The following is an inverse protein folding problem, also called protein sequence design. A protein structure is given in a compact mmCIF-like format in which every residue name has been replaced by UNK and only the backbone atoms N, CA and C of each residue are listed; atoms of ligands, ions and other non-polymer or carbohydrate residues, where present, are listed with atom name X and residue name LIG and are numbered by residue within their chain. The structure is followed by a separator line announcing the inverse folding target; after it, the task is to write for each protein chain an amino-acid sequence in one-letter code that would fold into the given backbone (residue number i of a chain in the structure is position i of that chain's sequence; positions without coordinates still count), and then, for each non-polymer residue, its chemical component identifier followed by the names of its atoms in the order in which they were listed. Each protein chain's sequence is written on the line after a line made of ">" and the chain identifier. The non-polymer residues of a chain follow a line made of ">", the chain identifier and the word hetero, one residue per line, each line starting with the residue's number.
data_IF_958299965110
#
_entry.id   IF_958299965110
#
_cell.length_a   1.000
_cell.length_b   1.000
_cell.length_c   1.000
_cell.angle_alpha   90.00
_cell.angle_beta   90.00
_cell.angle_gamma   90.00
#
_symmetry.space_group_name_H-M   'P 1'
#
loop_
_entity.id
_entity.type
_entity.pdbx_description
1 polymer ?
#
# COMPACT_ATOMS: atom_id res chain seq x y z
N UNK A 1 -1.40 12.78 10.61
CA UNK A 1 -0.88 11.96 9.90
C UNK A 1 -1.21 11.79 8.12
N UNK A 2 -2.50 12.12 7.95
CA UNK A 2 -3.12 12.29 6.53
C UNK A 2 -2.16 12.69 5.27
N UNK A 3 -2.07 14.03 6.20
CA UNK A 3 -1.22 15.09 5.23
C UNK A 3 0.69 14.56 4.81
N UNK A 4 0.98 14.35 6.29
CA UNK A 4 2.79 13.47 5.92
C UNK A 4 2.57 13.07 5.25
N UNK A 5 1.53 11.61 4.76
CA UNK A 5 1.77 10.73 3.57
C UNK A 5 1.32 11.33 2.40
N UNK A 6 0.62 12.20 2.30
CA UNK A 6 0.06 13.04 1.24
C UNK A 6 1.22 13.03 0.68
N UNK A 7 1.84 13.99 1.27
CA UNK A 7 3.35 15.32 0.85
C UNK A 7 4.26 14.20 0.23
N UNK A 8 4.28 12.64 1.25
CA UNK A 8 4.98 11.76 0.76
C UNK A 8 5.36 11.22 -0.61
N UNK A 9 4.09 11.26 -0.87
CA UNK A 9 3.31 10.25 -2.36
C UNK A 9 3.88 11.38 -3.63
N UNK A 10 3.84 12.60 -3.09
CA UNK A 10 4.08 13.53 -4.06
C UNK A 10 5.47 13.39 -4.38
N UNK A 11 6.35 13.16 -3.58
CA UNK A 11 7.82 13.62 -3.32
C UNK A 11 8.58 11.90 -4.21
N UNK A 12 7.88 11.00 -4.23
CA UNK A 12 8.17 9.71 -4.23
C UNK A 12 7.93 8.76 -5.88
N UNK A 13 8.58 9.06 -6.86
CA UNK A 13 8.37 8.56 -7.83
C UNK A 13 8.02 7.01 -7.81
N UNK A 14 7.06 6.77 -8.89
CA UNK A 14 6.88 5.45 -8.84
C UNK A 14 5.44 4.87 -8.17
N UNK A 15 4.91 5.84 -7.10
CA UNK A 15 4.06 5.31 -6.36
C UNK A 15 2.67 5.45 -7.10
N UNK A 16 2.61 6.44 -7.79
CA UNK A 16 1.39 6.46 -8.88
C UNK A 16 0.81 5.68 -9.79
N UNK A 17 1.83 5.22 -10.40
CA UNK A 17 1.96 3.43 -11.04
C UNK A 17 1.07 3.04 -10.04
N UNK A 18 1.57 2.42 -8.99
CA UNK A 18 1.24 1.71 -7.69
C UNK A 18 -0.20 1.47 -7.36
N UNK A 19 -0.46 3.37 -6.95
CA UNK A 19 -1.83 3.56 -7.24
C UNK A 19 -2.96 3.48 -8.73
N UNK A 20 -2.47 3.51 -9.56
CA UNK A 20 -3.14 3.51 -10.77
C UNK A 20 -3.95 2.00 -11.05
N UNK A 21 -2.87 0.86 -10.82
CA UNK A 21 -2.73 -0.08 -10.71
C UNK A 21 -3.73 -0.71 -9.63
N UNK A 22 -3.78 -0.47 -8.35
CA UNK A 22 -4.82 -0.77 -7.12
C UNK A 22 -5.99 -0.02 -7.88
N UNK A 23 -6.56 1.47 -8.25
CA UNK A 23 -7.68 1.60 -8.74
C UNK A 23 -7.82 1.15 -9.75
N UNK A 24 -7.61 0.37 -10.78
CA UNK A 24 -8.10 -0.52 -11.93
C UNK A 24 -8.30 -1.96 -11.09
N UNK A 25 -8.20 -2.50 -10.15
CA UNK A 25 -7.97 -3.73 -9.63
C UNK A 25 -9.73 -3.69 -8.58
N UNK A 26 -9.43 -2.07 -7.81
CA UNK A 26 -10.66 -1.57 -7.71
C UNK A 26 -11.78 -1.55 -8.62
N UNK A 27 -12.16 -0.92 -9.72
CA UNK A 27 -12.81 -0.35 -10.73
C UNK A 27 -13.21 -1.40 -11.27
N UNK A 28 -12.22 -2.51 -11.82
CA UNK A 28 -12.97 -3.97 -12.21
C UNK A 28 -13.58 -4.20 -11.42
N UNK A 29 -13.65 -4.55 -10.45
CA UNK A 29 -14.66 -5.68 -9.04
C UNK A 29 -15.99 -4.55 -8.65
N UNK A 30 -15.36 -3.10 -8.12
CA UNK A 30 -16.76 -2.45 -7.85
C UNK A 30 -18.11 -2.14 -9.19
N UNK A 31 -17.34 -1.99 -10.23
CA UNK A 31 -18.22 -1.32 -11.00
C UNK A 31 -19.01 -2.28 -11.75
N UNK A 32 -18.80 -3.56 -11.60
CA UNK A 32 -19.35 -4.98 -12.52
C UNK A 32 -20.58 -6.50 -11.04
N UNK A 33 -21.30 -6.20 -10.56
CA UNK A 33 -21.63 -6.77 -10.18
C UNK A 33 -21.02 -8.71 -10.56
N UNK A 34 -21.09 -8.56 -11.48
CA UNK A 34 -20.60 -10.23 -12.06
C UNK A 34 -19.11 -10.00 -11.89
N UNK A 35 -18.13 -9.56 -11.93
CA UNK A 35 -16.73 -9.08 -11.93
C UNK A 35 -16.63 -9.63 -10.17
N UNK A 36 -17.73 -8.52 -9.47
CA UNK A 36 -17.51 -9.24 -8.06
C UNK A 36 -18.22 -10.35 -7.26
N UNK A 37 -19.27 -11.30 -7.88
CA UNK A 37 -19.67 -12.57 -7.71
C UNK A 37 -17.98 -13.48 -8.07
N UNK A 38 -17.45 -13.40 -8.94
CA UNK A 38 -16.42 -13.85 -9.58
C UNK A 38 -15.45 -13.86 -8.58
N UNK A 39 -15.20 -12.88 -8.20
CA UNK A 39 -14.16 -12.20 -7.24
C UNK A 39 -14.22 -12.95 -6.05
N UNK A 40 -15.42 -12.83 -5.53
CA UNK A 40 -15.90 -13.29 -4.38
C UNK A 40 -15.79 -15.21 -4.28
N UNK A 41 -15.68 -15.63 -4.99
CA UNK A 41 -15.76 -17.37 -5.68
C UNK A 41 -14.50 -17.66 -4.80
N UNK A 42 -13.55 -17.16 -5.39
CA UNK A 42 -11.88 -16.55 -5.83
C UNK A 42 -11.32 -16.64 -4.42
N UNK A 43 -12.09 -14.96 -4.30
CA UNK A 43 -10.92 -14.81 -2.95
C UNK A 43 -12.19 -14.00 -2.16
N UNK A 44 -12.85 -14.69 -1.29
CA UNK A 44 -13.95 -13.38 -0.51
C UNK A 44 -13.45 -12.92 0.37
N UNK A 45 -11.93 -12.76 0.91
CA UNK A 45 -11.65 -11.86 1.39
C UNK A 45 -11.26 -10.50 0.74
N UNK A 46 -10.92 -10.68 -0.30
CA UNK A 46 -10.36 -9.57 -1.32
C UNK A 46 -11.82 -8.62 -1.60
N UNK A 47 -12.92 -9.36 -2.14
CA UNK A 47 -13.74 -9.00 -2.53
C UNK A 47 -14.56 -7.91 -1.60
N UNK A 48 -14.49 -8.77 -0.35
CA UNK A 48 -15.32 -7.55 0.75
C UNK A 48 -14.06 -6.78 1.26
N UNK A 49 -12.82 -6.58 1.09
CA UNK A 49 -11.67 -5.62 1.21
C UNK A 49 -12.17 -4.54 0.12
N UNK A 50 -12.22 -4.97 -0.94
CA UNK A 50 -12.57 -4.07 -2.59
C UNK A 50 -13.94 -3.24 -1.99
N UNK A 51 -14.92 -3.87 -1.74
CA UNK A 51 -16.69 -2.85 -2.07
C UNK A 51 -16.54 -2.38 -0.82
N UNK A 52 -15.40 -2.13 0.25
CA UNK A 52 -15.56 -1.85 1.70
C UNK A 52 -14.39 -0.28 1.51
N UNK A 53 -13.64 -0.81 0.57
CA UNK A 53 -12.39 0.49 0.47
C UNK A 53 -12.54 1.20 -0.21
N UNK A 54 -12.51 2.03 -0.37
CA UNK A 54 -11.97 3.91 -0.87
C UNK A 54 -10.83 3.16 -2.49
N UNK A 55 -10.25 4.87 -2.71
CA UNK A 55 -9.36 4.66 -3.56
C UNK A 55 -8.34 4.72 -2.83
N UNK A 56 -6.89 4.01 -2.91
CA UNK A 56 -5.96 3.64 -2.43
C UNK A 56 -5.29 5.18 -2.10
N UNK A 57 -4.72 5.10 -1.40
CA UNK A 57 -3.83 6.98 -0.98
C UNK A 57 -5.00 8.19 -1.06
N UNK A 58 -5.73 8.03 -1.09
CA UNK A 58 -6.92 9.56 -0.96
C UNK A 58 -7.18 10.07 0.17
N UNK A 59 -8.08 11.41 0.74
CA UNK A 59 -8.01 11.90 2.04
C UNK A 59 -8.74 11.42 3.42
N UNK A 60 -8.89 10.23 3.66
CA UNK A 60 -8.87 8.76 4.96
C UNK A 60 -8.30 7.63 4.51
N UNK A 61 -6.87 7.33 3.88
CA UNK A 61 -6.99 6.30 3.29
C UNK A 61 -5.75 5.24 3.83
N UNK A 62 -5.45 5.85 5.22
CA UNK A 62 -4.52 4.74 5.72
C UNK A 62 -4.61 3.41 5.98
N UNK A 63 -6.16 3.45 6.70
CA UNK A 63 -6.63 1.69 7.43
C UNK A 63 -7.23 1.40 5.96
N UNK A 64 -7.90 2.11 5.03
CA UNK A 64 -8.57 1.62 3.63
C UNK A 64 -7.22 1.30 2.61
N UNK A 65 -6.26 1.72 2.43
CA UNK A 65 -5.39 0.97 1.82
C UNK A 65 -4.36 -0.25 2.07
N UNK A 66 -4.14 -0.41 3.60
CA UNK A 66 -3.87 -1.35 4.28
C UNK A 66 -4.32 -2.88 3.96
N UNK A 67 -5.85 -2.35 4.28
CA UNK A 67 -6.55 -3.54 3.65
C UNK A 67 -6.45 -3.83 2.43
N UNK A 68 -6.57 -3.00 1.28
CA UNK A 68 -5.97 -3.25 -0.05
C UNK A 68 -5.04 -3.64 -0.30
N UNK A 69 -4.08 -3.56 0.14
CA UNK A 69 -2.94 -4.47 0.07
C UNK A 69 -2.89 -5.65 0.75
N UNK A 70 -2.89 -5.62 1.88
CA UNK A 70 -2.96 -6.93 2.83
C UNK A 70 -4.00 -7.74 1.78
N UNK A 71 -5.23 -7.10 1.42
CA UNK A 71 -6.07 -8.16 0.35
C UNK A 71 -5.29 -8.81 -0.79
N UNK A 72 -5.24 -8.32 -1.28
CA UNK A 72 -4.01 -8.40 -2.63
C UNK A 72 -2.43 -9.01 -2.16
N UNK A 73 -2.51 -8.88 -1.13
CA UNK A 73 -1.01 -9.61 -0.71
C UNK A 73 -1.63 -10.92 -0.58
N UNK A 74 -2.96 -11.21 0.54
CA UNK A 74 -3.39 -12.75 1.02
C UNK A 74 -3.90 -13.42 -0.31
N UNK A 75 -4.56 -12.68 -0.91
CA UNK A 75 -5.24 -13.51 -1.68
C UNK A 75 -4.67 -13.48 -3.49
N UNK A 76 -3.11 -13.53 -3.42
CA UNK A 76 -2.17 -12.94 -4.37
C UNK A 76 -2.54 -14.05 -5.33
N UNK A 77 -2.08 -15.14 -4.92
CA UNK A 77 -2.38 -16.49 -6.04
C UNK A 77 -3.80 -16.25 -6.58
N UNK A 78 -4.79 -16.78 -5.80
CA UNK A 78 -6.20 -16.27 -6.06
C UNK A 78 -6.35 -15.85 -7.44
N UNK A 79 -6.24 -14.48 -6.92
CA UNK A 79 -6.34 -13.13 -7.69
C UNK A 79 -5.52 -13.12 -9.32
N UNK A 80 -4.36 -13.72 -9.02
CA UNK A 80 -3.56 -14.33 -10.73
C UNK A 80 -4.04 -15.11 -11.42
N UNK A 81 -4.54 -16.13 -10.41
CA UNK A 81 -5.50 -17.35 -11.32
C UNK A 81 -6.74 -16.62 -12.16
N UNK A 82 -7.38 -16.08 -11.31
CA UNK A 82 -8.76 -15.10 -11.92
C UNK A 82 -8.52 -14.51 -12.80
N UNK A 83 -7.28 -13.37 -12.96
CA UNK A 83 -6.64 -12.58 -13.91
C UNK A 83 -6.04 -13.80 -15.04
N UNK A 84 -5.92 -14.93 -15.35
CA UNK A 84 -5.34 -16.05 -16.29
C UNK A 84 -6.88 -16.52 -16.76
N UNK A 85 -7.55 -17.10 -16.45
CA UNK A 85 -9.13 -17.64 -16.70
C UNK A 85 -9.32 -16.73 -17.29
N UNK A 86 -9.78 -15.22 -16.98
CA UNK A 86 -10.46 -14.35 -17.26
C UNK A 86 -9.75 -13.41 -19.16
N UNK A 87 -8.63 -14.32 -19.17
CA UNK A 87 -8.02 -13.77 -19.94
C UNK A 87 -7.91 -14.33 -21.30
N UNK A 88 -8.46 -15.31 -20.86
CA UNK A 88 -8.36 -16.71 -21.99
C UNK A 88 -10.13 -16.93 -22.20
N UNK A 89 -10.87 -16.51 -21.40
CA UNK A 89 -12.36 -16.59 -21.51
C UNK A 89 -13.09 -16.11 -23.12
N UNK A 90 -13.17 -17.03 -23.99
CA UNK A 90 -13.62 -16.60 -24.87
C UNK A 90 -15.32 -15.88 -25.24
N UNK A 91 -15.91 -16.29 -23.63
CA UNK A 91 -17.12 -15.19 -23.98
C UNK A 91 -16.78 -13.82 -23.68
N UNK A 92 -15.74 -13.55 -23.02
CA UNK A 92 -14.94 -12.11 -22.98
C UNK A 92 -14.63 -11.39 -23.98
N UNK A 93 -14.81 -10.13 -24.17
CA UNK A 93 -14.56 -9.14 -25.40
C UNK A 93 -12.98 -9.29 -25.27
N UNK A 94 -12.27 -9.07 -26.31
CA UNK A 94 -11.02 -8.68 -26.43
C UNK A 94 -10.50 -7.79 -26.02
N UNK A 95 -11.20 -6.70 -25.69
CA UNK A 95 -10.57 -5.76 -25.19
C UNK A 95 -10.69 -6.11 -23.18
N UNK A 96 -11.64 -6.25 -22.81
CA UNK A 96 -11.76 -7.28 -21.62
C UNK A 96 -10.62 -8.13 -21.56
N UNK A 97 -10.68 -9.07 -21.77
CA UNK A 97 -9.44 -10.09 -22.25
C UNK A 97 -8.10 -9.43 -22.15
N UNK A 98 -7.56 -8.28 -23.05
CA UNK A 98 -6.44 -7.58 -23.47
C UNK A 98 -5.89 -6.87 -21.59
N UNK A 99 -7.56 -6.53 -20.89
CA UNK A 99 -7.08 -5.85 -20.09
C UNK A 99 -6.49 -6.75 -18.66
N UNK A 100 -7.27 -7.44 -18.23
CA UNK A 100 -6.85 -8.88 -17.48
C UNK A 100 -5.93 -9.61 -18.27
N UNK A 101 -5.08 -10.04 -19.21
CA UNK A 101 -3.65 -9.82 -19.57
C UNK A 101 -2.77 -9.06 -18.96
N UNK A 102 -3.11 -7.86 -19.30
CA UNK A 102 -2.43 -6.69 -18.82
C UNK A 102 -2.13 -6.85 -17.00
N UNK A 103 -3.12 -7.04 -16.38
CA UNK A 103 -3.15 -7.10 -15.22
C UNK A 103 -2.07 -8.20 -14.40
N UNK A 104 -2.63 -9.13 -15.10
CA UNK A 104 -2.41 -10.29 -14.59
C UNK A 104 -0.33 -10.32 -14.93
N UNK A 105 -0.16 -9.67 -16.44
CA UNK A 105 1.22 -9.30 -16.27
C UNK A 105 1.97 -8.40 -15.44
N UNK A 106 1.48 -7.35 -15.15
CA UNK A 106 2.07 -6.34 -13.85
C UNK A 106 1.82 -7.10 -12.41
N UNK A 107 0.78 -7.90 -12.36
CA UNK A 107 0.74 -8.75 -10.89
C UNK A 107 1.97 -9.57 -10.71
N UNK A 108 2.15 -10.62 -11.33
CA UNK A 108 3.28 -11.53 -11.62
C UNK A 108 4.65 -11.06 -11.82
N UNK A 109 4.95 -9.25 -12.06
CA UNK A 109 6.09 -9.04 -12.43
C UNK A 109 6.97 -8.66 -10.86
N UNK A 110 8.27 -8.80 -11.16
CA UNK A 110 9.36 -8.52 -9.70
C UNK A 110 8.90 -7.36 -8.82
N UNK A 111 8.84 -6.17 -9.73
CA UNK A 111 8.81 -4.74 -9.50
C UNK A 111 7.43 -4.71 -8.51
N UNK A 112 6.10 -5.16 -9.19
CA UNK A 112 5.05 -5.06 -8.10
C UNK A 112 4.81 -6.03 -7.09
N UNK A 113 5.61 -6.81 -7.28
CA UNK A 113 5.65 -7.45 -5.93
C UNK A 113 6.75 -7.23 -4.79
N UNK A 114 7.85 -6.14 -5.15
CA UNK A 114 8.63 -5.73 -4.42
C UNK A 114 7.65 -4.49 -3.47
N UNK A 115 7.13 -3.07 -5.00
CA UNK A 115 6.36 -2.60 -4.52
C UNK A 115 5.10 -2.67 -3.54
N UNK A 116 4.38 -3.80 -3.34
CA UNK A 116 3.49 -4.46 -2.57
C UNK A 116 3.85 -4.47 -1.27
N UNK A 117 5.14 -5.17 -1.48
CA UNK A 117 5.50 -5.66 0.37
C UNK A 117 6.07 -4.23 0.61
N UNK A 118 6.34 -3.10 -0.15
CA UNK A 118 6.95 -2.01 1.01
C UNK A 118 6.03 -1.49 1.53
N UNK A 119 4.98 -1.04 0.56
CA UNK A 119 3.85 -0.39 0.64
C UNK A 119 2.81 -0.99 1.78
N UNK A 120 2.77 -2.48 1.80
CA UNK A 120 2.41 -3.07 3.17
C UNK A 120 3.53 -2.71 4.30
N UNK A 121 4.38 -2.23 4.43
CA UNK A 121 5.08 -2.64 5.59
C UNK A 121 4.70 -1.17 6.22
N UNK A 122 4.83 -0.08 5.62
CA UNK A 122 4.55 1.49 5.53
C UNK A 122 3.17 1.48 6.12
N UNK A 123 2.40 1.07 4.84
CA UNK A 123 1.25 0.69 6.14
C UNK A 123 0.24 0.51 6.86
N UNK A 124 1.45 -1.02 7.60
CA UNK A 124 1.25 -1.24 8.94
C UNK A 124 1.55 -0.73 9.84
N UNK A 125 2.54 -0.03 9.74
CA UNK A 125 3.47 0.67 11.01
C UNK A 125 2.54 2.26 10.86
N UNK A 126 1.99 2.89 9.55
CA UNK A 126 0.75 3.92 9.59
C UNK A 126 -0.25 3.97 10.33
N UNK A 127 -1.03 2.50 9.82
CA UNK A 127 -2.19 1.80 10.72
C UNK A 127 -2.28 1.59 12.43
N UNK A 128 -1.08 1.50 12.47
CA UNK A 128 -0.80 1.21 14.08
C UNK A 128 -0.78 2.63 14.26
N UNK A 129 -0.05 3.48 14.06
CA UNK A 129 -0.03 4.97 14.33
C UNK A 129 -0.98 5.88 14.94
N UNK A 130 -2.08 5.55 13.43
CA UNK A 130 -3.69 6.36 13.05
C UNK A 130 -4.29 5.47 14.27
N UNK A 131 -4.63 4.25 15.13
CA UNK A 131 -5.13 4.06 15.50
C UNK A 131 -4.46 4.16 16.93
N UNK A 132 -3.38 4.45 17.80
CA UNK A 132 -3.26 4.96 18.98
C UNK A 132 -3.27 5.87 18.81
N UNK A 133 -3.21 7.17 17.71
CA UNK A 133 -3.65 8.54 17.96
C UNK A 133 -4.96 8.47 17.86
N UNK A 134 -5.92 7.64 18.13
CA UNK A 134 -7.45 7.72 17.75
C UNK A 134 -7.84 7.70 18.89
N UNK A 135 -7.05 6.98 19.75
CA UNK A 135 -7.55 6.83 21.57
C UNK A 135 -8.14 7.60 22.12
N UNK A 136 -9.10 7.59 22.98
CA UNK A 136 -9.81 8.59 23.51
C UNK A 136 -9.16 9.11 25.11
N UNK A 137 -8.19 7.98 25.49
CA UNK A 137 -7.24 8.26 26.23
C UNK A 137 -5.99 8.29 26.35
N UNK A 138 -5.58 9.05 25.29
CA UNK A 138 -4.37 9.61 24.86
C UNK A 138 -4.17 11.09 25.57
N UNK A 139 -2.62 11.57 25.54
CA UNK A 139 -2.29 12.46 26.00
C UNK A 139 -1.56 12.80 25.51
N UNK A 140 -1.00 13.99 24.89
CA UNK A 140 -0.08 14.89 24.37
C UNK A 140 1.40 14.11 24.36
N UNK A 141 1.74 13.37 25.54
CA UNK A 141 3.25 13.04 26.10
C UNK A 141 3.50 11.81 25.14
N UNK A 142 2.22 10.89 25.29
CA UNK A 142 2.03 9.47 24.80
C UNK A 142 2.21 9.92 22.99
N UNK A 143 1.08 10.71 22.49
CA UNK A 143 0.95 10.96 21.11
C UNK A 143 2.47 11.66 20.03
N UNK A 144 3.35 12.37 21.12
CA UNK A 144 4.53 12.88 20.57
C UNK A 144 5.45 11.36 20.65
N UNK A 145 5.75 10.80 21.75
CA UNK A 145 6.17 9.44 21.99
C UNK A 145 5.84 8.52 20.97
N UNK A 146 4.95 8.43 20.45
CA UNK A 146 4.24 7.36 19.40
C UNK A 146 4.83 7.61 17.94
N UNK A 147 4.73 8.89 17.82
CA UNK A 147 4.80 9.80 16.50
C UNK A 147 6.65 9.84 16.35
N UNK A 148 7.46 9.74 17.64
CA UNK A 148 9.02 9.99 17.33
C UNK A 148 9.43 8.55 17.26
N UNK A 149 8.72 7.61 17.74
CA UNK A 149 9.18 5.96 17.76
C UNK A 149 8.72 5.55 16.57
N UNK A 150 7.69 5.70 15.35
CA UNK A 150 7.35 5.82 14.16
C UNK A 150 7.88 6.50 13.08
N UNK A 151 9.42 7.48 13.42
CA UNK A 151 9.86 8.61 12.70
C UNK A 151 11.19 7.52 12.62
N UNK A 152 11.59 6.94 13.85
CA UNK A 152 13.27 5.75 14.52
C UNK A 152 12.33 5.12 13.39
N UNK A 153 11.01 4.43 13.42
CA UNK A 153 10.61 3.08 12.99
C UNK A 153 11.25 3.19 10.95
N UNK A 154 11.06 4.31 10.33
CA UNK A 154 11.10 4.46 9.19
C UNK A 154 12.37 5.14 8.89
N UNK A 155 13.20 5.83 9.93
CA UNK A 155 15.15 5.69 9.29
C UNK A 155 15.56 4.11 9.76
N UNK A 156 14.92 3.41 10.66
CA UNK A 156 15.48 2.10 10.50
C UNK A 156 15.25 1.90 9.65
N UNK A 157 14.07 2.08 8.51
CA UNK A 157 13.42 1.20 7.61
C UNK A 157 14.84 1.57 6.37
N UNK A 158 15.39 2.70 6.41
CA UNK A 158 16.17 3.24 4.99
C UNK A 158 17.33 2.18 5.09
N UNK A 159 17.94 1.95 5.67
CA UNK A 159 18.75 0.57 6.36
C UNK A 159 18.58 -0.98 6.22
N UNK A 160 17.32 -1.25 6.53
CA UNK A 160 16.62 -2.81 7.21
C UNK A 160 15.35 -3.09 6.80
N UNK A 161 15.10 -3.76 5.70
CA UNK A 161 14.16 -4.24 4.96
C UNK A 161 13.07 -4.04 6.14
N UNK A 162 11.66 -4.25 5.77
CA UNK A 162 10.65 -4.51 6.94
C UNK A 162 10.23 -5.71 6.23
N UNK A 163 9.02 -6.63 7.16
CA UNK A 163 9.03 -8.16 7.28
C UNK A 163 8.64 -8.38 5.55
N UNK A 164 7.48 -7.98 5.10
CA UNK A 164 7.06 -8.11 3.98
C UNK A 164 7.99 -7.69 2.65
N UNK A 165 8.63 -6.68 3.13
CA UNK A 165 9.98 -6.55 2.29
C UNK A 165 11.36 -7.72 2.06
N UNK A 166 11.32 -8.24 3.02
CA UNK A 166 12.24 -9.71 3.53
C UNK A 166 11.22 -10.81 2.36
N UNK A 167 10.31 -10.78 2.80
CA UNK A 167 9.69 -12.02 2.39
C UNK A 167 9.78 -11.75 0.77
N UNK A 168 8.97 -10.47 -0.02
CA UNK A 168 9.21 -10.26 -1.26
C UNK A 168 10.66 -10.63 -1.67
N UNK A 169 11.44 -10.16 -1.54
CA UNK A 169 13.09 -10.40 -1.83
C UNK A 169 13.55 -11.76 -2.22
N UNK A 170 13.33 -12.29 -0.79
CA UNK A 170 13.48 -14.04 -0.99
C UNK A 170 12.34 -14.49 -2.39
N UNK A 171 11.45 -14.41 -2.45
CA UNK A 171 10.54 -14.96 -3.67
C UNK A 171 10.78 -14.15 -4.88
N UNK A 172 11.15 -13.32 -4.88
CA UNK A 172 11.74 -12.66 -5.97
C UNK A 172 13.16 -13.21 -6.55
N UNK A 173 13.95 -13.32 -5.36
CA UNK A 173 15.33 -14.40 -5.86
C UNK A 173 14.76 -15.35 -6.41
N UNK A 174 13.98 -16.14 -5.54
CA UNK A 174 13.68 -17.70 -6.20
C UNK A 174 12.80 -17.21 -7.37
N UNK A 175 12.23 -16.37 -7.93
CA UNK A 175 11.18 -15.80 -9.12
C UNK A 175 9.87 -16.30 -8.79
N UNK A 176 9.43 -16.60 -7.73
CA UNK A 176 8.32 -17.32 -6.98
C UNK A 176 7.57 -16.47 -5.90
N UNK A 177 6.19 -16.24 -5.68
CA UNK A 177 5.34 -15.63 -4.94
C UNK A 177 3.89 -16.54 -4.63
N UNK A 178 3.94 -17.05 -3.68
CA UNK A 178 2.74 -17.78 -3.46
C UNK A 178 2.49 -18.71 -4.84
N UNK A 179 3.21 -19.54 -5.42
CA UNK A 179 3.28 -20.50 -6.64
C UNK A 179 3.10 -19.79 -7.46
N UNK A 180 3.38 -18.75 -7.76
CA UNK A 180 2.52 -17.91 -8.64
C UNK A 180 4.15 -17.69 -9.30
N UNK A 181 4.81 -17.83 -10.36
CA UNK A 181 5.66 -17.72 -11.34
C UNK A 181 6.33 -15.94 -11.58
N UNK A 182 6.63 -15.66 -11.06
CA UNK A 182 7.16 -14.15 -11.43
C UNK A 182 8.09 -13.58 -12.71
N UNK A 183 7.94 -12.76 -13.63
CA UNK A 183 8.57 -12.76 -14.59
C UNK A 183 9.42 -11.30 -14.10
N UNK A 184 10.85 -10.87 -14.78
CA UNK A 184 11.25 -9.45 -14.95
C UNK A 184 10.89 -8.48 -16.21
N UNK A 185 10.14 -7.33 -15.59
CA UNK A 185 9.60 -6.39 -16.38
C UNK A 185 10.30 -5.47 -16.05
N UNK A 186 10.54 -4.70 -16.90
CA UNK A 186 11.29 -3.42 -16.77
C UNK A 186 10.51 -1.96 -17.13
N UNK A 187 8.75 -1.97 -17.39
CA UNK A 187 8.19 -1.28 -17.83
C UNK A 187 7.59 -0.58 -16.66
N UNK A 188 7.66 -1.23 -14.99
CA UNK A 188 7.11 -0.88 -14.20
C UNK A 188 8.22 -0.35 -13.37
N UNK A 189 7.81 1.08 -12.88
CA UNK A 189 8.76 2.00 -11.76
C UNK A 189 8.85 1.32 -10.53
N UNK A 190 10.10 0.45 -10.27
CA UNK A 190 10.35 0.72 -8.97
C UNK A 190 10.13 1.85 -7.87
N UNK A 191 9.14 1.70 -7.02
CA UNK A 191 9.45 2.80 -5.89
C UNK A 191 10.77 2.62 -4.69
N UNK A 192 11.07 4.28 -5.04
CA UNK A 192 12.71 4.19 -4.47
C UNK A 192 12.89 3.85 -2.95
N UNK A 193 12.61 2.63 -2.15
CA UNK A 193 12.82 2.41 -1.14
C UNK A 193 13.19 3.38 0.06
N UNK A 194 14.45 3.49 0.12
CA UNK A 194 15.35 4.36 0.59
C UNK A 194 14.78 5.77 1.04
N UNK A 195 14.28 6.27 -0.34
CA UNK A 195 13.15 7.86 -0.86
C UNK A 195 12.34 8.01 -0.18
N UNK A 196 11.36 6.86 -0.01
CA UNK A 196 10.47 6.59 0.34
C UNK A 196 10.05 6.48 2.11
N UNK A 197 10.88 5.68 2.41
CA UNK A 197 10.81 5.66 3.83
C UNK A 197 11.52 7.25 4.92
N UNK A 198 12.70 7.72 3.72
CA UNK A 198 13.06 9.05 4.25
C UNK A 198 12.18 9.85 4.36
N UNK A 199 11.34 10.08 2.99
CA UNK A 199 10.16 10.95 3.12
C UNK A 199 9.12 11.40 4.10
N UNK A 200 8.91 9.67 4.10
CA UNK A 200 7.88 9.64 5.30
C UNK A 200 8.44 9.93 6.94
N UNK A 201 9.89 9.89 7.06
CA UNK A 201 10.20 10.01 8.22
C UNK A 201 10.48 11.91 8.41
N UNK A 202 11.06 12.49 7.61
CA UNK A 202 11.06 13.92 7.04
C UNK A 202 9.80 14.06 7.54
N UNK A 203 8.69 14.10 6.46
CA UNK A 203 7.36 14.32 6.78
C UNK A 203 6.73 14.30 8.00
N UNK A 204 6.83 13.03 8.54
CA UNK A 204 6.21 13.17 10.32
C UNK A 204 7.32 13.97 11.29
N UNK A 205 8.49 14.28 11.15
CA UNK A 205 9.66 15.19 11.75
C UNK A 205 9.02 16.43 11.86
N UNK A 206 9.05 16.91 10.76
CA UNK A 206 8.20 18.48 10.66
C UNK A 206 7.22 18.92 11.21
N UNK A 207 6.83 17.60 11.23
CA UNK A 207 5.56 18.23 12.18
C UNK A 207 5.49 17.52 13.30
N UNK A 208 6.23 17.32 14.03
CA UNK A 208 6.34 17.03 15.06
C UNK A 208 6.44 17.86 16.03
N UNK A 209 6.15 18.27 17.20
CA UNK A 209 6.46 19.64 18.46
C UNK A 209 7.92 19.64 18.58
N UNK A 210 8.17 20.57 17.93
CA UNK A 210 9.22 21.11 18.40
C UNK A 210 9.46 21.85 19.58
N UNK A 211 10.39 21.81 20.06
CA UNK A 211 10.37 22.99 21.79
C UNK A 211 10.75 24.10 21.67
N UNK A 212 10.42 24.89 20.31
CA UNK A 212 10.55 26.07 19.98
C UNK A 212 9.02 26.37 20.13
N UNK A 213 7.84 25.58 19.50
CA UNK A 213 6.61 25.84 19.09
C UNK A 213 5.65 25.82 20.84
N UNK A 214 6.40 25.26 21.17
CA UNK A 214 5.91 25.29 23.15
C UNK A 214 5.71 26.41 23.09
N UNK A 215 7.04 26.75 23.48
CA UNK A 215 7.29 28.26 24.32
C UNK A 215 7.00 29.41 23.32
N UNK A 216 7.03 29.56 22.17
CA UNK A 216 5.94 30.61 21.22
C UNK A 216 4.32 30.62 21.89
N UNK A 217 3.25 29.76 21.35
CA UNK A 217 2.23 29.37 22.01
C UNK A 217 2.13 29.72 23.68
N UNK A 218 3.25 29.61 24.44
CA UNK A 218 2.56 30.07 25.54
C UNK A 218 2.51 32.17 25.83
N UNK A 219 3.59 32.18 24.89
CA UNK A 219 3.75 33.76 24.83
C UNK A 219 2.32 34.35 23.95
N UNK A 220 1.77 33.51 23.23
CA UNK A 220 0.78 34.15 22.91
C UNK A 220 -0.53 34.46 23.63
N UNK A 221 -0.77 33.76 24.44
CA UNK A 221 -1.85 33.52 25.61
C UNK A 221 -1.36 34.42 27.07
N UNK A 222 -0.77 34.71 27.01
CA UNK A 222 -0.35 35.89 28.21
C UNK A 222 -0.16 37.26 27.67
#
# INVERSE_FOLDING_TARGET
>A
LELVVHDSIEEVAGINHFKIFMDKIRNMFSCSPKNSRELAEVAKGLEEQMLKIGRVLDTRWVASSLMAVKAVWTDFKALYNHFIEASEDKQRDSKQRSTYKGLCSTLSSTTFVHNLALMFDALEELSDLSLQLQKSSLNLIQAHSDVTLLIKVFENRVENMGRRSVEAKIAIDDLMFQDVKLCVRSKIPSIPEKQFYRSLANNLTSRLLSSSNAAENYTKIM
#
